data_IF_685947085059
#
_entry.id   IF_685947085059
#
_cell.length_a   1.000
_cell.length_b   1.000
_cell.length_c   1.000
_cell.angle_alpha   90.00
_cell.angle_beta   90.00
_cell.angle_gamma   90.00
#
_symmetry.space_group_name_H-M   'P 1'
#
loop_
_entity.id
_entity.type
_entity.pdbx_description
1 polymer ?
#
# COMPACT_ATOMS: atom_id res chain seq x y z
N UNK A 1 5.64 18.00 28.59
CA UNK A 1 5.30 18.21 29.73
C UNK A 1 4.56 16.43 29.73
N UNK A 2 4.68 16.23 31.10
CA UNK A 2 4.28 14.56 31.74
C UNK A 2 3.16 14.57 31.33
N UNK A 3 2.58 12.87 31.39
CA UNK A 3 1.64 12.33 30.41
C UNK A 3 0.61 12.45 31.79
N UNK A 4 -0.42 12.30 32.54
CA UNK A 4 -0.54 12.65 33.61
C UNK A 4 -2.32 12.10 33.51
N UNK A 5 -2.77 12.22 32.14
CA UNK A 5 -4.42 11.63 32.30
C UNK A 5 -3.93 10.40 31.95
N UNK A 6 -4.82 9.23 32.48
CA UNK A 6 -5.21 8.07 31.87
C UNK A 6 -6.30 7.75 31.11
N UNK A 7 -6.60 6.96 30.59
CA UNK A 7 -7.58 6.64 29.29
C UNK A 7 -7.46 4.88 29.68
N UNK A 8 -8.65 4.18 29.66
CA UNK A 8 -8.88 2.44 29.59
C UNK A 8 -9.00 2.76 27.92
N UNK A 9 -8.82 1.43 27.02
CA UNK A 9 -9.27 1.19 25.49
C UNK A 9 -10.02 -0.34 26.46
N UNK A 10 -10.59 -0.68 25.55
CA UNK A 10 -10.94 -1.99 25.01
C UNK A 10 -10.61 -2.48 24.11
N UNK A 11 -9.77 -3.77 23.74
CA UNK A 11 -9.34 -4.84 22.45
C UNK A 11 -9.45 -6.06 23.03
N UNK A 12 -9.90 -6.62 21.75
CA UNK A 12 -10.12 -8.22 21.48
C UNK A 12 -8.49 -9.17 21.59
N UNK A 13 -8.41 -10.05 22.02
CA UNK A 13 -7.30 -10.41 21.79
C UNK A 13 -6.19 -10.20 21.03
N UNK A 14 -6.75 -10.62 19.43
CA UNK A 14 -5.83 -10.42 18.26
C UNK A 14 -5.44 -9.03 18.43
N UNK A 15 -6.40 -7.85 18.56
CA UNK A 15 -5.92 -6.19 18.49
C UNK A 15 -5.24 -6.42 19.12
N UNK A 16 -5.19 -6.62 20.84
CA UNK A 16 -4.13 -6.52 21.68
C UNK A 16 -2.58 -7.10 21.18
N UNK A 17 -2.78 -8.69 21.19
CA UNK A 17 -1.32 -9.60 20.28
C UNK A 17 -0.68 -8.28 19.37
N UNK A 18 -1.64 -8.17 18.60
CA UNK A 18 -1.28 -6.99 17.29
C UNK A 18 -0.30 -5.68 17.78
N UNK A 19 -0.74 -5.13 18.83
CA UNK A 19 -0.28 -3.93 18.83
C UNK A 19 0.87 -4.30 19.77
N UNK A 20 0.60 -5.40 20.67
CA UNK A 20 1.86 -5.92 21.71
C UNK A 20 3.09 -5.69 20.89
N UNK A 21 3.32 -6.77 19.56
CA UNK A 21 4.20 -6.66 18.96
C UNK A 21 4.71 -5.66 18.30
N UNK A 22 3.72 -4.74 17.49
CA UNK A 22 4.20 -3.97 16.87
C UNK A 22 5.10 -2.47 17.99
N UNK A 23 4.43 -2.48 19.27
CA UNK A 23 5.22 -1.76 20.50
C UNK A 23 6.49 -2.63 20.86
N UNK A 24 6.64 -3.62 20.66
CA UNK A 24 7.68 -4.60 20.62
C UNK A 24 9.08 -4.29 19.91
N UNK A 25 8.54 -3.94 18.25
CA UNK A 25 9.54 -3.77 17.32
C UNK A 25 9.80 -2.15 17.13
N UNK A 26 9.31 -1.61 18.12
CA UNK A 26 10.20 0.27 18.18
C UNK A 26 10.43 0.22 19.95
N UNK A 27 10.22 -0.73 20.77
CA UNK A 27 11.20 -0.98 22.13
C UNK A 27 9.74 -0.08 23.23
N UNK A 28 8.71 -0.17 22.80
CA UNK A 28 7.92 0.64 23.44
C UNK A 28 7.26 -0.37 24.39
N UNK A 29 6.71 0.11 25.50
CA UNK A 29 5.67 -0.36 25.86
C UNK A 29 4.07 -0.14 25.71
N UNK A 30 3.54 -0.88 25.36
CA UNK A 30 1.83 -1.23 24.58
C UNK A 30 1.18 0.18 25.03
N UNK A 31 1.44 0.51 26.01
CA UNK A 31 -0.05 1.68 26.91
C UNK A 31 0.86 3.26 25.96
N UNK A 32 2.46 3.21 26.43
CA UNK A 32 3.09 3.89 25.49
C UNK A 32 2.93 4.20 24.07
N UNK A 33 2.84 3.28 23.32
CA UNK A 33 2.51 3.22 21.99
C UNK A 33 1.25 3.30 21.21
N UNK A 34 0.58 2.78 22.15
CA UNK A 34 -1.12 3.31 21.65
C UNK A 34 -1.15 4.59 22.07
N UNK A 35 -0.55 5.16 22.80
CA UNK A 35 -0.68 6.80 23.21
C UNK A 35 -0.14 7.61 22.46
N UNK A 36 0.94 7.31 21.67
CA UNK A 36 1.93 7.65 20.66
C UNK A 36 1.49 7.68 19.45
N UNK A 37 0.79 6.72 18.78
CA UNK A 37 0.08 6.15 17.84
C UNK A 37 -1.36 7.06 18.08
N UNK A 38 -2.04 7.57 18.91
CA UNK A 38 -3.31 8.02 19.37
C UNK A 38 -2.90 9.76 18.95
N UNK A 39 -1.94 10.27 19.38
CA UNK A 39 -1.79 11.16 19.42
C UNK A 39 -1.16 11.75 18.01
N UNK A 40 -0.19 11.04 17.40
CA UNK A 40 0.59 10.94 16.26
C UNK A 40 -1.10 10.98 14.78
N UNK A 41 -1.85 10.21 14.84
CA UNK A 41 -3.25 10.29 14.02
C UNK A 41 -3.97 11.65 14.66
N UNK A 42 -4.21 12.06 15.22
CA UNK A 42 -4.61 13.28 16.21
C UNK A 42 -4.38 14.78 15.51
N UNK A 43 -2.62 14.39 15.35
CA UNK A 43 -1.97 15.54 15.01
C UNK A 43 -1.55 15.77 13.29
N UNK A 44 -2.27 14.43 12.98
CA UNK A 44 -1.86 14.53 11.16
C UNK A 44 -2.45 15.84 10.69
N UNK A 45 -2.59 16.12 9.65
CA UNK A 45 -2.82 17.28 8.67
C UNK A 45 -4.39 17.24 8.36
N UNK A 46 -4.92 17.69 8.83
CA UNK A 46 -6.81 17.50 8.40
C UNK A 46 -6.93 16.42 9.62
N UNK A 47 -6.94 15.74 10.44
CA UNK A 47 -6.86 14.75 11.11
C UNK A 47 -7.45 13.73 10.84
N UNK A 48 -7.81 12.62 12.24
CA UNK A 48 -7.99 11.42 11.50
C UNK A 48 -8.83 11.23 10.66
N UNK A 49 -9.71 11.64 9.91
CA UNK A 49 -10.59 11.26 8.95
C UNK A 49 -9.68 11.53 7.65
N UNK A 50 -8.93 12.91 7.49
CA UNK A 50 -8.06 13.01 6.39
C UNK A 50 -7.04 11.73 6.21
N UNK A 51 -6.29 11.67 7.28
CA UNK A 51 -5.50 10.22 7.51
C UNK A 51 -6.15 8.87 6.58
N UNK A 52 -7.14 8.81 7.25
CA UNK A 52 -8.18 7.51 6.82
C UNK A 52 -8.40 7.58 5.36
N UNK A 53 -8.83 8.79 4.56
CA UNK A 53 -9.17 9.06 3.06
C UNK A 53 -7.99 9.26 2.48
N UNK A 54 -7.04 9.47 2.83
CA UNK A 54 -5.32 9.31 2.61
C UNK A 54 -4.91 7.84 1.95
N UNK A 55 -5.23 7.07 2.96
CA UNK A 55 -4.61 5.43 2.78
C UNK A 55 -5.93 4.93 1.93
N UNK A 56 -7.28 5.34 2.19
CA UNK A 56 -7.92 4.75 1.32
C UNK A 56 -7.83 5.19 -0.59
N UNK A 57 -7.30 6.47 -0.80
CA UNK A 57 -7.04 7.14 -2.00
C UNK A 57 -5.76 6.09 -2.31
N UNK A 58 -5.15 6.16 -1.40
CA UNK A 58 -3.43 5.20 -1.80
C UNK A 58 -3.91 4.17 -2.27
N UNK A 59 -4.57 3.46 -1.90
CA UNK A 59 -5.36 2.01 -2.16
C UNK A 59 -5.50 2.00 -3.91
N UNK A 60 -6.74 2.67 -3.77
CA UNK A 60 -8.05 3.55 -5.07
C UNK A 60 -6.92 3.71 -6.36
N UNK A 61 -5.67 4.63 -6.32
CA UNK A 61 -4.43 4.79 -7.18
C UNK A 61 -3.54 3.57 -7.08
N UNK A 62 -3.48 2.83 -5.99
CA UNK A 62 -2.87 1.56 -6.77
C UNK A 62 -3.78 0.36 -7.59
N UNK A 63 -4.94 0.06 -7.00
CA UNK A 63 -5.73 -0.32 -8.25
C UNK A 63 -6.39 -0.30 -9.47
N UNK A 64 -6.25 1.13 -9.49
CA UNK A 64 -6.41 2.07 -11.18
C UNK A 64 -5.12 1.71 -11.59
N UNK A 65 -3.85 2.08 -10.98
CA UNK A 65 -2.44 1.20 -11.67
C UNK A 65 -2.86 0.13 -12.39
N UNK A 66 -2.83 -0.95 -11.30
CA UNK A 66 -3.22 -2.31 -11.28
C UNK A 66 -3.94 -2.76 -12.37
N UNK A 67 -5.50 -1.99 -12.44
CA UNK A 67 -5.70 -2.45 -13.69
C UNK A 67 -5.80 -2.00 -15.03
N UNK A 68 -4.75 -0.47 -14.85
CA UNK A 68 -4.18 -0.25 -16.21
C UNK A 68 -2.94 -1.55 -16.81
N UNK A 69 -2.20 -2.26 -15.83
CA UNK A 69 -1.36 -3.06 -16.06
C UNK A 69 -2.53 -4.45 -16.46
N UNK A 70 -3.38 -4.71 -16.05
CA UNK A 70 -4.20 -5.65 -16.75
C UNK A 70 -4.65 -5.63 -18.40
N UNK A 71 -5.01 -4.53 -18.69
CA UNK A 71 -5.11 -3.87 -20.24
C UNK A 71 -4.01 -3.86 -20.86
N UNK A 72 -2.60 -3.61 -20.38
CA UNK A 72 -1.64 -3.53 -20.95
C UNK A 72 -1.25 -5.23 -20.67
N UNK A 73 -1.27 -6.16 -20.11
CA UNK A 73 -1.00 -7.44 -20.64
C UNK A 73 -2.00 -8.19 -21.57
N UNK A 74 -3.44 -7.68 -21.64
CA UNK A 74 -4.66 -8.11 -22.74
C UNK A 74 -3.29 -7.60 -23.88
N UNK A 75 -3.29 -6.43 -24.20
CA UNK A 75 -2.53 -5.78 -25.43
C UNK A 75 -1.12 -6.68 -26.03
N UNK A 76 -0.75 -6.82 -24.74
CA UNK A 76 0.82 -8.19 -25.07
C UNK A 76 0.16 -9.44 -25.23
N UNK A 77 -0.77 -10.01 -25.09
CA UNK A 77 -1.00 -11.18 -25.39
C UNK A 77 -1.70 -11.28 -26.68
N UNK A 78 -2.20 -10.40 -27.14
CA UNK A 78 -2.78 -10.03 -28.25
C UNK A 78 -1.50 -9.51 -29.62
N UNK A 79 -0.36 -8.79 -29.05
CA UNK A 79 0.55 -9.10 -30.30
C UNK A 79 1.41 -10.33 -30.18
N UNK A 80 1.62 -10.91 -29.23
CA UNK A 80 1.97 -12.77 -29.50
C UNK A 80 1.25 -13.50 -30.15
N UNK A 81 0.02 -13.24 -30.43
CA UNK A 81 -1.15 -14.09 -31.10
C UNK A 81 -0.76 -13.57 -32.64
N UNK A 82 -0.13 -12.65 -32.60
CA UNK A 82 0.26 -11.64 -34.20
C UNK A 82 1.66 -12.57 -34.27
N UNK A 83 2.54 -12.34 -33.53
CA UNK A 83 3.64 -12.94 -33.95
C UNK A 83 3.56 -14.24 -33.70
N UNK A 84 3.27 -14.91 -33.27
CA UNK A 84 2.80 -16.75 -33.32
C UNK A 84 2.40 -16.90 -34.62
N UNK A 85 1.50 -16.12 -35.17
CA UNK A 85 0.82 -16.71 -36.55
C UNK A 85 1.51 -16.46 -37.93
N UNK A 86 2.91 -15.84 -37.37
CA UNK A 86 4.18 -15.26 -38.35
C UNK A 86 3.50 -13.97 -38.71
N UNK A 87 2.71 -13.23 -38.62
CA UNK A 87 2.57 -11.62 -38.79
C UNK A 87 3.60 -10.70 -37.64
N UNK A 88 3.78 -9.54 -38.34
CA UNK A 88 4.77 -8.59 -37.97
C UNK A 88 4.35 -7.60 -37.29
N UNK A 89 4.75 -7.27 -35.61
CA UNK A 89 4.33 -6.05 -35.16
C UNK A 89 5.74 -5.15 -34.73
N UNK A 90 5.28 -3.86 -35.91
CA UNK A 90 6.48 -3.26 -34.95
C UNK A 90 6.67 -2.82 -33.16
N UNK A 91 7.65 -2.21 -33.03
CA UNK A 91 8.02 -2.06 -31.56
C UNK A 91 7.37 -2.72 -30.63
N UNK A 92 7.51 -4.38 -30.93
CA UNK A 92 6.83 -5.04 -29.77
C UNK A 92 7.96 -5.24 -28.68
N UNK A 93 8.91 -5.48 -28.90
CA UNK A 93 10.11 -5.37 -27.70
C UNK A 93 9.91 -4.07 -27.17
N UNK A 94 9.61 -2.99 -27.16
CA UNK A 94 9.72 -1.86 -26.64
C UNK A 94 8.53 -1.60 -25.73
N UNK A 95 7.08 -2.28 -26.50
CA UNK A 95 5.73 -2.09 -25.80
C UNK A 95 6.20 -3.09 -24.86
N UNK A 96 6.93 -4.26 -24.71
CA UNK A 96 6.98 -5.13 -23.94
C UNK A 96 8.05 -4.71 -22.76
N UNK A 97 9.03 -4.18 -23.04
CA UNK A 97 10.03 -3.62 -21.99
C UNK A 97 9.69 -2.27 -21.24
N UNK A 98 8.22 -1.66 -21.73
CA UNK A 98 7.53 -0.45 -21.21
C UNK A 98 6.51 -0.93 -19.84
N UNK A 99 6.05 -2.33 -20.55
CA UNK A 99 4.96 -2.91 -19.45
C UNK A 99 5.46 -3.59 -18.79
N UNK A 100 6.45 -4.11 -18.24
CA UNK A 100 7.29 -4.74 -17.72
C UNK A 100 7.98 -3.88 -16.56
N UNK A 101 8.45 -2.39 -17.15
CA UNK A 101 8.62 -1.74 -16.47
C UNK A 101 7.29 -0.88 -15.40
N UNK A 102 6.73 -0.61 -15.72
CA UNK A 102 5.17 -0.29 -15.00
C UNK A 102 4.96 -1.37 -14.53
N UNK A 103 4.78 -2.82 -14.22
CA UNK A 103 4.54 -3.82 -13.42
C UNK A 103 5.62 -3.85 -12.85
N UNK A 104 6.50 -3.87 -12.91
CA UNK A 104 7.97 -3.67 -11.62
C UNK A 104 7.33 -1.88 -10.64
N UNK A 105 7.39 -0.91 -11.01
CA UNK A 105 6.47 0.11 -10.56
C UNK A 105 5.68 0.01 -9.44
N UNK A 106 4.51 -0.75 -9.94
CA UNK A 106 3.21 -0.98 -9.34
C UNK A 106 3.45 -2.36 -8.00
N UNK A 107 4.60 -3.18 -8.23
CA UNK A 107 4.83 -4.07 -7.59
C UNK A 107 5.51 -3.25 -6.58
N UNK A 108 6.64 -2.51 -6.89
CA UNK A 108 7.73 -2.08 -5.81
C UNK A 108 6.29 -0.38 -4.82
N UNK A 109 5.15 -0.01 -5.41
CA UNK A 109 4.56 0.78 -4.48
C UNK A 109 3.65 -0.19 -3.51
N UNK A 110 3.32 -1.17 -4.41
CA UNK A 110 2.26 -2.31 -3.26
C UNK A 110 3.13 -2.97 -1.99
N UNK A 111 4.33 -3.48 -2.87
CA UNK A 111 5.19 -3.51 -1.13
C UNK A 111 5.44 -2.25 -0.16
N UNK A 112 5.48 -1.36 -0.79
CA UNK A 112 5.88 0.05 0.30
C UNK A 112 4.60 0.35 0.91
N UNK A 113 3.39 0.19 0.09
CA UNK A 113 1.99 0.45 0.87
C UNK A 113 1.72 -0.84 1.90
N UNK A 114 2.32 -2.41 1.85
CA UNK A 114 2.15 -2.97 2.89
C UNK A 114 2.93 -3.07 3.70
N UNK A 115 3.91 -2.20 4.00
CA UNK A 115 5.03 -2.05 5.21
C UNK A 115 4.75 -0.85 5.98
N UNK A 116 3.71 0.09 5.59
CA UNK A 116 3.60 0.96 6.18
C UNK A 116 2.09 0.27 7.60
#
# INVERSE_FOLDING_TARGET
>A
MPRDQIRSVRLTRDELDLVHHAAESVGLKTAGFLADAAVAVAQAQGGPKTWLLDQRRQVEELMAASTQLVRAGNNLNQVARILNSGGHVEYADEAVARVLRAAARIEAAAIELARR
#
